data_IF_107871133130
#
_entry.id   IF_107871133130
#
_cell.length_a   1.000
_cell.length_b   1.000
_cell.length_c   1.000
_cell.angle_alpha   90.00
_cell.angle_beta   90.00
_cell.angle_gamma   90.00
#
_symmetry.space_group_name_H-M   'P 1'
#
loop_
_entity.id
_entity.type
_entity.pdbx_description
1 polymer ?
#
# COMPACT_ATOMS: atom_id res chain seq x y z
N UNK A 1 -19.99 -8.08 23.29
CA UNK A 1 -18.63 -7.87 22.39
C UNK A 1 -17.34 -7.52 21.92
N UNK A 2 -16.86 -6.53 22.19
CA UNK A 2 -15.84 -5.54 22.13
C UNK A 2 -14.94 -6.35 20.96
N UNK A 3 -15.08 -6.14 19.89
CA UNK A 3 -14.30 -6.43 19.18
C UNK A 3 -12.81 -5.38 19.08
N UNK A 4 -11.74 -5.55 19.44
CA UNK A 4 -10.13 -4.97 19.18
C UNK A 4 -10.14 -4.33 17.73
N UNK A 5 -9.81 -3.05 18.51
CA UNK A 5 -9.25 -1.94 17.10
C UNK A 5 -8.24 -2.19 16.72
N UNK A 6 -7.43 -3.23 16.41
CA UNK A 6 -6.14 -2.55 15.44
C UNK A 6 -5.92 -2.90 13.80
N UNK A 7 -4.89 -2.07 13.79
CA UNK A 7 -4.73 -1.83 12.58
C UNK A 7 -4.68 -3.14 11.14
N UNK A 8 -4.04 -3.97 11.79
CA UNK A 8 -4.61 -5.45 11.31
C UNK A 8 -5.79 -6.26 11.54
N UNK A 9 -6.85 -6.05 12.21
CA UNK A 9 -8.08 -6.81 12.65
C UNK A 9 -8.40 -7.29 11.42
N UNK A 10 -8.66 -8.30 11.21
CA UNK A 10 -9.56 -8.68 10.31
C UNK A 10 -8.94 -9.07 8.78
N UNK A 11 -7.83 -8.95 8.93
CA UNK A 11 -6.93 -9.28 7.37
C UNK A 11 -6.37 -10.80 6.91
N UNK A 12 -6.87 -11.56 7.81
CA UNK A 12 -6.47 -13.14 8.04
C UNK A 12 -6.00 -13.34 6.28
N UNK A 13 -7.49 -13.40 5.43
CA UNK A 13 -7.52 -13.96 4.23
C UNK A 13 -7.13 -13.11 3.37
N UNK A 14 -7.80 -11.17 3.65
CA UNK A 14 -7.03 -10.69 2.81
C UNK A 14 -5.53 -9.95 2.35
N UNK A 15 -4.67 -10.34 3.56
CA UNK A 15 -3.18 -9.86 3.31
C UNK A 15 -2.32 -11.30 3.46
N UNK A 16 -2.90 -12.52 3.26
CA UNK A 16 -2.47 -13.70 2.54
C UNK A 16 -2.26 -13.78 1.08
N UNK A 17 -0.98 -14.48 1.52
CA UNK A 17 -0.44 -14.23 -0.17
C UNK A 17 -0.59 -15.80 -0.59
N UNK A 18 -0.98 -15.81 -1.82
CA UNK A 18 -1.56 -17.09 -2.88
C UNK A 18 -0.90 -17.81 -2.96
N UNK A 19 -2.05 -19.45 -3.51
CA UNK A 19 -0.62 -20.28 -2.82
C UNK A 19 0.39 -20.43 -4.02
N UNK A 20 1.64 -20.92 -3.49
CA UNK A 20 2.44 -21.13 -4.16
C UNK A 20 3.50 -19.69 -4.07
N UNK A 21 3.18 -18.79 -3.89
CA UNK A 21 3.67 -17.14 -3.90
C UNK A 21 4.23 -16.59 -2.59
N UNK A 22 4.50 -17.50 -1.88
CA UNK A 22 5.51 -17.12 -0.82
C UNK A 22 6.72 -16.83 -0.87
N UNK A 23 7.30 -16.29 -0.15
CA UNK A 23 8.59 -15.63 -0.36
C UNK A 23 9.12 -13.75 -0.97
N UNK A 24 10.27 -13.93 -1.07
CA UNK A 24 10.48 -12.58 -1.72
C UNK A 24 9.50 -11.87 -2.51
N UNK A 25 9.13 -10.84 -2.75
CA UNK A 25 8.72 -10.04 -3.71
C UNK A 25 9.75 -9.78 -5.06
N UNK A 26 9.03 -9.76 -6.35
CA UNK A 26 9.67 -9.88 -7.38
C UNK A 26 10.44 -8.79 -7.78
N UNK A 27 11.13 -8.51 -8.26
CA UNK A 27 12.17 -6.94 -8.15
C UNK A 27 11.45 -6.11 -9.17
N UNK A 28 10.48 -7.09 -10.03
CA UNK A 28 9.70 -6.07 -11.04
C UNK A 28 8.75 -5.05 -10.23
N UNK A 29 8.24 -4.92 -9.31
CA UNK A 29 7.49 -4.59 -8.17
C UNK A 29 8.48 -3.12 -7.88
N UNK A 30 9.42 -3.24 -7.86
CA UNK A 30 10.16 -2.43 -7.08
C UNK A 30 10.61 -1.52 -8.27
N UNK A 31 10.84 -1.89 -9.54
CA UNK A 31 11.71 -1.03 -10.53
C UNK A 31 10.49 -0.36 -11.15
N UNK A 32 9.36 -0.54 -11.17
CA UNK A 32 8.04 0.04 -12.07
C UNK A 32 8.43 1.84 -11.62
N UNK A 33 8.54 1.98 -12.87
CA UNK A 33 8.42 3.95 -12.88
C UNK A 33 7.25 4.03 -12.95
N UNK A 34 6.58 5.37 -11.73
CA UNK A 34 5.55 6.34 -11.22
C UNK A 34 5.74 7.42 -11.60
N UNK A 35 4.67 8.03 -12.73
CA UNK A 35 4.67 9.32 -12.66
C UNK A 35 3.30 10.05 -11.85
N UNK A 36 3.32 11.96 -11.23
CA UNK A 36 2.30 11.98 -10.75
C UNK A 36 0.79 12.02 -12.14
N UNK A 37 -0.34 11.91 -11.88
CA UNK A 37 -0.63 11.87 -12.38
C UNK A 37 -1.45 10.57 -12.83
N UNK A 38 -0.55 9.34 -12.77
CA UNK A 38 -0.66 7.92 -13.06
C UNK A 38 -1.56 7.23 -12.39
N UNK A 39 -2.55 6.30 -12.65
CA UNK A 39 -3.97 5.72 -12.37
C UNK A 39 -3.19 3.98 -11.41
N UNK A 40 -3.40 4.23 -10.35
CA UNK A 40 -3.04 2.77 -9.86
C UNK A 40 -3.61 1.97 -8.41
N UNK A 41 -3.51 1.09 -8.69
CA UNK A 41 -4.29 0.30 -7.74
C UNK A 41 -3.13 0.04 -6.19
N UNK A 42 -4.46 0.10 -5.40
CA UNK A 42 -3.41 -0.41 -3.89
C UNK A 42 -4.20 -1.51 -3.63
N UNK A 43 -2.58 -2.80 -3.34
CA UNK A 43 -2.84 -3.75 -3.17
C UNK A 43 -1.90 -3.79 -1.89
N UNK A 44 -2.37 -4.37 -0.46
CA UNK A 44 -1.81 -4.92 0.65
C UNK A 44 -1.05 -6.30 0.07
N UNK A 45 0.18 -6.31 0.65
CA UNK A 45 0.91 -7.94 0.60
C UNK A 45 1.29 -8.07 2.08
N UNK A 46 1.33 -9.66 2.45
CA UNK A 46 1.67 -9.90 3.14
C UNK A 46 3.38 -10.12 3.59
N UNK A 47 3.99 -10.06 2.33
CA UNK A 47 5.54 -9.82 2.38
C UNK A 47 6.04 -8.09 2.94
N UNK A 48 5.36 -7.65 2.52
CA UNK A 48 6.05 -6.31 2.61
C UNK A 48 5.35 -5.39 3.93
N UNK A 49 5.92 -5.80 5.35
CA UNK A 49 5.54 -5.34 6.29
C UNK A 49 5.19 -3.66 6.23
N UNK A 50 6.25 -2.75 5.83
CA UNK A 50 6.49 -1.47 5.79
C UNK A 50 5.92 -0.59 4.72
N UNK A 51 5.43 0.25 4.63
CA UNK A 51 4.66 1.21 3.97
C UNK A 51 3.20 0.29 3.48
N UNK A 52 2.94 -0.76 4.34
CA UNK A 52 1.86 -1.59 4.32
C UNK A 52 0.24 -0.69 4.34
N UNK A 53 -0.39 -0.79 3.51
CA UNK A 53 -1.98 0.02 3.34
C UNK A 53 -2.74 -0.15 4.54
N UNK A 54 -3.58 0.57 4.61
CA UNK A 54 -4.56 -0.08 6.03
C UNK A 54 -6.00 -0.61 5.02
N UNK A 55 -6.66 -1.40 5.55
CA UNK A 55 -7.60 -2.73 5.12
C UNK A 55 -8.19 -1.95 4.32
N UNK A 56 -9.12 -0.56 4.70
CA UNK A 56 -10.39 0.31 4.19
C UNK A 56 -9.41 0.54 2.57
N UNK A 57 -8.19 0.63 2.36
CA UNK A 57 -7.97 0.99 1.08
C UNK A 57 -7.35 0.03 0.12
N UNK A 58 -7.44 -1.18 0.75
CA UNK A 58 -7.63 -2.48 -0.43
C UNK A 58 -7.92 -2.62 -1.33
N UNK A 59 -7.55 -3.10 -2.82
CA UNK A 59 -8.33 -2.80 -3.96
C UNK A 59 -8.96 -1.71 -4.57
N UNK A 60 -8.33 -0.59 -3.55
CA UNK A 60 -8.71 0.64 -4.67
C UNK A 60 -7.80 1.13 -5.43
N UNK A 61 -8.31 1.96 -6.42
CA UNK A 61 -7.77 2.58 -7.70
C UNK A 61 -7.70 3.91 -7.12
N UNK A 62 -6.81 4.58 -7.26
CA UNK A 62 -6.17 5.95 -6.65
C UNK A 62 -5.11 6.61 -7.62
N UNK A 63 -5.22 8.07 -7.85
CA UNK A 63 -4.01 8.47 -8.74
C UNK A 63 -2.93 8.80 -7.93
N UNK A 64 -1.15 8.94 -8.42
CA UNK A 64 -0.47 9.31 -8.32
C UNK A 64 0.29 11.07 -7.95
N UNK A 65 -0.10 11.68 -6.37
CA UNK A 65 -0.20 12.94 -5.98
C UNK A 65 1.35 13.17 -6.54
N UNK A 66 1.69 12.75 -5.44
CA UNK A 66 3.52 12.82 -5.10
C UNK A 66 4.31 11.26 -5.43
N UNK A 67 5.45 11.37 -5.68
CA UNK A 67 6.48 10.56 -5.58
C UNK A 67 7.76 10.73 -4.66
N UNK A 68 7.84 10.36 -4.17
CA UNK A 68 9.09 10.54 -3.01
C UNK A 68 10.50 9.40 -3.05
N UNK A 69 11.68 9.82 -2.49
CA UNK A 69 12.83 8.83 -2.91
C UNK A 69 12.60 7.06 -2.64
N UNK A 70 11.26 6.90 -1.53
CA UNK A 70 11.06 6.01 -1.14
C UNK A 70 9.93 5.64 -1.01
N UNK A 71 9.09 6.28 -1.80
CA UNK A 71 7.44 5.88 -2.14
C UNK A 71 6.63 6.34 -2.84
N UNK A 72 5.64 5.99 -3.01
CA UNK A 72 4.51 6.60 -3.94
C UNK A 72 3.39 7.10 -3.06
N UNK A 73 3.00 8.29 -3.31
CA UNK A 73 1.75 9.13 -2.60
C UNK A 73 0.96 8.70 -3.59
N UNK A 74 -0.20 8.45 -2.99
CA UNK A 74 -1.51 8.23 -4.02
C UNK A 74 -2.42 8.61 -3.52
N UNK A 75 -3.54 9.40 -4.36
CA UNK A 75 -4.81 9.80 -3.62
C UNK A 75 -5.98 9.04 -4.09
N UNK A 76 -6.68 8.54 -2.28
CA UNK A 76 -7.61 7.92 -2.79
C UNK A 76 -8.94 8.82 -2.33
N UNK A 77 -10.37 8.13 -2.81
CA UNK A 77 -11.26 8.91 -2.20
C UNK A 77 -12.06 7.87 -1.40
N UNK A 78 -12.12 8.16 -0.15
CA UNK A 78 -12.69 6.93 1.01
C UNK A 78 -14.48 7.86 1.02
N UNK A 79 -15.59 7.14 0.87
CA UNK A 79 -16.83 7.74 1.01
C UNK A 79 -16.94 7.15 2.32
N UNK A 80 -17.22 8.25 3.09
CA UNK A 80 -17.79 8.62 4.45
C UNK A 80 -19.25 8.87 4.63
N UNK A 81 -20.03 7.67 4.52
CA UNK A 81 -21.63 8.38 5.62
C UNK A 81 -22.21 9.34 4.36
N UNK A 82 -21.93 10.72 4.84
CA UNK A 82 -22.45 11.12 3.72
C UNK A 82 -21.55 12.19 3.08
N UNK A 83 -20.10 11.82 3.11
CA UNK A 83 -18.71 13.01 2.28
C UNK A 83 -17.42 12.27 2.04
N UNK A 84 -17.28 12.75 0.91
CA UNK A 84 -16.13 11.92 -0.16
C UNK A 84 -15.07 12.60 0.65
N UNK A 85 -13.75 11.77 1.27
CA UNK A 85 -12.60 12.74 1.84
C UNK A 85 -11.62 11.95 1.09
N UNK A 86 -10.71 12.76 0.60
CA UNK A 86 -9.95 12.43 -0.13
C UNK A 86 -8.68 12.20 1.11
N UNK A 87 -7.97 10.62 0.40
CA UNK A 87 -6.57 10.51 2.05
C UNK A 87 -5.28 9.79 0.69
N UNK A 88 -4.15 10.17 1.37
CA UNK A 88 -3.28 10.43 0.54
C UNK A 88 -2.73 8.88 1.51
N UNK A 89 -2.33 7.88 0.79
CA UNK A 89 -1.59 6.56 1.26
C UNK A 89 0.00 6.71 0.56
N UNK A 90 0.88 6.34 1.37
CA UNK A 90 2.62 5.90 0.73
C UNK A 90 2.97 4.68 1.23
N UNK A 91 3.07 4.19 -0.13
CA UNK A 91 3.83 2.57 -0.45
C UNK A 91 4.51 3.08 -0.32
N UNK A 92 5.93 2.22 0.86
CA UNK A 92 7.27 2.17 0.83
C UNK A 92 7.61 1.26 0.37
N UNK A 93 8.57 1.26 -0.84
CA UNK A 93 9.57 0.37 -1.06
C UNK A 93 10.82 0.43 -0.40
N UNK A 94 11.62 -0.85 -0.29
CA UNK A 94 12.43 -1.52 0.66
C UNK A 94 13.65 -1.13 -0.56
N UNK A 95 14.24 -0.56 -0.15
CA UNK A 95 16.06 -0.49 -0.48
C UNK A 95 16.97 -0.75 0.57
N UNK A 96 17.63 -1.61 0.45
CA UNK A 96 18.99 -1.35 1.86
C UNK A 96 19.64 -0.43 1.71
N UNK A 97 20.09 0.32 3.12
CA UNK A 97 20.74 1.39 3.01
C UNK A 97 21.83 1.66 2.34
N UNK A 98 22.20 2.42 1.51
CA UNK A 98 23.42 2.61 0.73
C UNK A 98 24.21 3.26 2.03
N UNK A 99 25.29 2.98 2.67
CA UNK A 99 26.31 3.21 3.35
C UNK A 99 26.46 4.32 2.57
N UNK A 100 26.51 5.79 3.22
CA UNK A 100 27.46 7.07 2.94
C UNK A 100 28.63 6.46 3.16
N UNK A 101 29.81 7.12 2.71
CA UNK A 101 31.31 7.03 3.31
C UNK A 101 30.80 8.28 4.64
#
# INVERSE_FOLDING_TARGET
MTNTKGKRRGTRSMSSSPFRKHGVVPLATYMRIYKKGDIVDIKGMGTAQKGMPHKCYHGKTGRVYNVTQHAVGTVVNKQCEENKRPRLFKKKRRRRRRNKP
#
